data_IF_088739005325
#
_entry.id   IF_088739005325
#
_cell.length_a   1.000
_cell.length_b   1.000
_cell.length_c   1.000
_cell.angle_alpha   90.00
_cell.angle_beta   90.00
_cell.angle_gamma   90.00
#
_symmetry.space_group_name_H-M   'P 1'
#
loop_
_entity.id
_entity.type
_entity.pdbx_description
1 polymer ?
#
# COMPACT_ATOMS: atom_id res chain seq x y z
N UNK A 1 22.04 -0.87 -16.92
CA UNK A 1 22.07 -0.66 -14.91
C UNK A 1 23.86 -1.64 -14.99
N UNK A 2 24.42 -1.44 -13.80
CA UNK A 2 25.78 -1.67 -13.39
C UNK A 2 25.46 -2.75 -12.27
N UNK A 3 25.69 -3.76 -12.54
CA UNK A 3 25.44 -4.88 -11.50
C UNK A 3 26.84 -4.46 -10.28
N UNK A 4 25.96 -4.49 -8.88
CA UNK A 4 26.86 -4.01 -7.51
C UNK A 4 26.91 -5.76 -6.95
N UNK A 5 27.20 -5.26 -5.63
CA UNK A 5 27.57 -6.45 -4.72
C UNK A 5 25.69 -7.05 -4.30
N UNK A 6 25.84 -8.12 -4.02
CA UNK A 6 24.71 -8.90 -3.71
C UNK A 6 23.44 -8.74 -4.46
N UNK A 7 23.87 -8.67 -5.62
CA UNK A 7 22.68 -8.90 -6.76
C UNK A 7 21.78 -6.99 -7.03
N UNK A 8 22.21 -6.15 -6.25
CA UNK A 8 21.79 -4.83 -6.57
C UNK A 8 22.36 -4.65 -7.98
N UNK A 9 21.20 -3.84 -8.49
CA UNK A 9 21.83 -3.19 -10.04
C UNK A 9 21.24 -1.74 -9.74
N UNK A 10 22.63 -0.90 -9.95
CA UNK A 10 22.55 1.09 -9.97
C UNK A 10 22.12 1.53 -11.42
N UNK A 11 21.76 2.49 -11.64
CA UNK A 11 22.01 3.49 -12.94
C UNK A 11 21.41 5.13 -12.18
N UNK A 12 22.41 5.66 -12.75
CA UNK A 12 22.33 7.18 -12.57
C UNK A 12 21.73 7.50 -14.09
N UNK A 13 21.07 8.90 -14.12
CA UNK A 13 20.62 9.23 -15.42
C UNK A 13 20.52 11.00 -14.81
N UNK A 14 21.32 11.38 -15.63
CA UNK A 14 21.35 12.89 -15.89
C UNK A 14 19.86 13.80 -16.55
N UNK A 15 19.12 12.68 -17.50
CA UNK A 15 18.23 13.11 -18.03
C UNK A 15 16.67 12.43 -17.77
N UNK A 16 16.51 12.08 -16.73
CA UNK A 16 15.21 11.58 -15.79
C UNK A 16 14.70 12.88 -14.70
N UNK A 17 13.50 13.47 -14.82
CA UNK A 17 13.24 14.18 -13.98
C UNK A 17 11.75 13.56 -13.42
N UNK A 18 11.14 14.70 -12.65
CA UNK A 18 9.77 14.09 -11.57
C UNK A 18 8.94 14.34 -13.03
N UNK A 19 7.92 13.26 -12.67
CA UNK A 19 6.62 12.98 -13.72
C UNK A 19 7.14 12.54 -15.05
N UNK A 20 8.61 12.12 -15.34
CA UNK A 20 8.44 10.73 -16.03
C UNK A 20 8.01 9.78 -16.08
N UNK A 21 7.83 8.79 -16.98
CA UNK A 21 7.01 6.79 -16.83
C UNK A 21 8.68 6.66 -17.30
N UNK A 22 8.32 5.21 -15.76
CA UNK A 22 9.93 4.19 -16.51
C UNK A 22 9.10 2.88 -15.96
N UNK A 23 9.86 1.60 -16.58
CA UNK A 23 9.33 0.13 -16.33
C UNK A 23 10.81 -0.58 -16.23
N UNK A 24 10.93 -1.43 -15.21
CA UNK A 24 12.14 -2.22 -15.33
C UNK A 24 11.65 -3.26 -16.27
N UNK A 25 13.43 -3.71 -17.22
CA UNK A 25 13.31 -4.80 -18.02
C UNK A 25 14.49 -5.70 -17.43
N UNK A 26 14.05 -6.69 -17.06
CA UNK A 26 14.41 -8.02 -16.73
C UNK A 26 15.01 -9.01 -17.67
N UNK A 27 16.34 -9.15 -17.54
CA UNK A 27 16.51 -10.75 -18.74
C UNK A 27 17.14 -11.65 -17.55
N UNK A 28 16.18 -12.90 -17.39
CA UNK A 28 16.25 -13.86 -16.13
C UNK A 28 17.91 -14.73 -16.77
N UNK A 29 18.33 -15.37 -15.76
CA UNK A 29 19.22 -16.18 -16.50
C UNK A 29 18.97 -17.41 -17.68
N UNK A 30 17.31 -17.94 -17.59
CA UNK A 30 17.24 -18.43 -18.75
C UNK A 30 17.31 -17.84 -20.07
N UNK A 31 17.37 -16.56 -19.92
CA UNK A 31 17.13 -15.19 -21.31
C UNK A 31 15.67 -15.00 -22.06
N UNK A 32 14.94 -14.92 -20.85
CA UNK A 32 13.54 -14.62 -20.81
C UNK A 32 13.91 -13.31 -20.47
N UNK A 33 12.82 -11.97 -21.18
CA UNK A 33 13.07 -10.89 -21.37
C UNK A 33 11.36 -10.61 -20.52
N UNK A 34 11.70 -9.67 -19.23
CA UNK A 34 10.69 -9.37 -18.48
C UNK A 34 10.40 -8.02 -18.87
N UNK A 35 9.02 -6.93 -18.21
CA UNK A 35 8.86 -5.73 -18.30
C UNK A 35 8.15 -5.93 -17.25
N UNK A 36 8.44 -4.93 -16.21
CA UNK A 36 7.57 -4.76 -14.75
C UNK A 36 7.89 -3.07 -13.96
N UNK A 37 6.71 -3.01 -13.50
CA UNK A 37 6.64 -1.64 -12.72
C UNK A 37 7.54 -1.51 -11.66
N UNK A 38 8.41 -0.48 -11.37
CA UNK A 38 9.03 -0.60 -9.96
C UNK A 38 8.63 -1.13 -8.57
N UNK A 39 8.70 -2.13 -8.12
CA UNK A 39 7.72 -2.76 -6.74
C UNK A 39 7.78 -1.34 -5.67
N UNK A 40 8.70 -0.50 -5.83
CA UNK A 40 9.50 0.28 -4.42
C UNK A 40 8.74 1.92 -5.68
N UNK A 41 8.09 1.67 -6.50
CA UNK A 41 7.56 3.35 -7.35
C UNK A 41 6.81 4.01 -6.43
N UNK A 42 6.69 5.35 -6.18
CA UNK A 42 6.12 5.78 -5.84
C UNK A 42 4.57 7.01 -6.42
N UNK A 43 4.66 6.47 -7.53
CA UNK A 43 3.50 6.84 -8.33
C UNK A 43 3.38 5.52 -10.06
N UNK A 44 2.29 5.13 -10.21
CA UNK A 44 2.18 4.03 -11.36
C UNK A 44 0.91 4.97 -12.30
N UNK A 45 0.91 4.95 -13.57
CA UNK A 45 -0.03 4.99 -14.71
C UNK A 45 -1.55 4.20 -14.16
N UNK A 46 -2.50 5.11 -14.34
CA UNK A 46 -4.05 4.58 -14.08
C UNK A 46 -3.60 3.29 -15.30
N UNK A 47 -4.67 2.18 -14.80
CA UNK A 47 -4.98 0.86 -15.39
C UNK A 47 -5.68 1.61 -16.98
N UNK A 48 -5.40 0.67 -17.52
CA UNK A 48 -4.73 -0.33 -18.06
C UNK A 48 -3.21 0.04 -18.41
N UNK A 49 -2.98 0.82 -18.24
CA UNK A 49 -1.13 1.28 -18.16
C UNK A 49 -0.73 0.69 -16.62
N UNK A 50 0.30 0.54 -16.78
CA UNK A 50 1.57 0.07 -15.60
C UNK A 50 2.76 0.51 -15.35
N UNK A 51 3.19 1.72 -16.03
CA UNK A 51 4.09 2.30 -16.04
C UNK A 51 4.45 2.57 -14.57
N UNK A 52 5.39 3.07 -14.31
CA UNK A 52 5.82 3.26 -12.73
C UNK A 52 6.50 5.32 -12.91
N UNK A 53 5.90 6.17 -12.54
CA UNK A 53 6.28 7.47 -12.06
C UNK A 53 7.82 7.89 -11.39
N UNK A 54 8.51 8.68 -11.99
CA UNK A 54 9.51 9.26 -10.86
C UNK A 54 8.57 10.66 -10.06
N UNK A 55 8.26 10.38 -8.83
CA UNK A 55 7.41 11.08 -7.98
C UNK A 55 8.11 11.64 -6.98
N UNK A 56 8.38 13.22 -6.76
CA UNK A 56 8.77 13.65 -5.57
C UNK A 56 7.40 14.16 -4.68
N UNK A 57 7.87 13.11 -3.65
CA UNK A 57 7.17 12.83 -2.63
C UNK A 57 7.24 14.38 -1.43
N UNK A 58 8.09 15.43 -1.42
CA UNK A 58 7.86 16.56 -0.98
C UNK A 58 7.27 18.16 -1.86
N UNK A 59 6.53 17.49 -2.50
CA UNK A 59 5.63 18.90 -3.20
C UNK A 59 4.92 19.01 -2.17
N UNK A 60 4.24 17.99 -1.49
CA UNK A 60 3.48 18.54 -0.42
C UNK A 60 4.04 18.60 1.21
N UNK A 61 3.33 19.49 1.73
CA UNK A 61 4.20 20.37 3.10
C UNK A 61 2.91 20.01 4.19
N UNK A 62 3.24 19.00 5.03
CA UNK A 62 2.29 18.96 6.01
C UNK A 62 2.10 20.33 6.90
N UNK A 63 0.91 20.46 7.26
CA UNK A 63 0.71 21.03 8.72
C UNK A 63 0.25 20.73 9.26
N UNK A 64 0.47 19.55 9.91
CA UNK A 64 -0.17 19.07 10.95
C UNK A 64 0.39 18.46 12.44
N UNK A 65 1.96 19.22 12.21
CA UNK A 65 2.25 19.08 13.76
C UNK A 65 1.79 18.95 14.85
N UNK A 66 0.44 19.45 15.36
CA UNK A 66 0.07 19.62 16.37
C UNK A 66 -0.80 18.12 16.61
N UNK A 67 -1.18 17.93 15.52
CA UNK A 67 -1.70 16.45 15.29
C UNK A 67 -1.00 15.40 15.69
N UNK A 68 0.10 15.06 14.34
CA UNK A 68 1.30 14.48 15.27
C UNK A 68 1.89 14.32 16.68
N UNK A 69 2.09 15.78 17.15
CA UNK A 69 2.21 15.78 18.73
C UNK A 69 1.57 15.07 19.56
N UNK A 70 0.37 15.32 19.29
CA UNK A 70 -1.03 14.67 20.43
C UNK A 70 -1.71 13.64 20.33
N UNK A 71 -1.15 12.94 18.80
CA UNK A 71 -1.77 11.53 18.57
C UNK A 71 -1.64 10.52 19.60
N UNK A 72 -2.25 9.86 19.79
CA UNK A 72 -1.84 9.14 20.37
C UNK A 72 -2.69 7.60 19.84
N UNK A 73 -2.64 6.20 20.73
CA UNK A 73 -3.21 4.83 20.22
C UNK A 73 -4.62 4.91 20.53
N UNK A 74 -5.55 6.05 21.58
CA UNK A 74 -6.54 6.37 22.13
C UNK A 74 -7.17 4.76 22.67
N UNK A 75 -6.54 4.16 23.09
CA UNK A 75 -7.00 2.63 23.55
C UNK A 75 -7.87 2.76 24.79
N UNK A 76 -7.49 4.19 25.43
CA UNK A 76 -8.23 4.33 26.72
C UNK A 76 -9.54 5.52 26.19
N UNK A 77 -9.98 5.95 25.18
CA UNK A 77 -10.90 6.40 24.78
C UNK A 77 -11.87 6.03 24.16
N UNK A 78 -13.56 6.09 23.53
CA UNK A 78 -13.90 5.61 22.51
C UNK A 78 -13.53 5.67 21.16
N UNK A 79 -13.48 5.08 20.33
CA UNK A 79 -13.14 5.35 19.05
C UNK A 79 -14.37 4.87 18.04
N UNK A 80 -15.21 5.65 17.21
CA UNK A 80 -16.12 5.52 16.18
C UNK A 80 -15.48 5.32 14.88
N UNK A 81 -14.83 4.36 14.05
CA UNK A 81 -14.31 4.68 12.69
C UNK A 81 -15.47 4.22 11.42
N UNK A 82 -15.19 5.11 10.47
CA UNK A 82 -15.71 4.87 9.33
C UNK A 82 -14.98 3.90 8.26
N UNK A 83 -15.36 2.84 7.76
CA UNK A 83 -14.69 2.60 6.71
C UNK A 83 -15.55 2.73 5.24
N UNK A 84 -14.43 3.71 4.47
CA UNK A 84 -14.74 3.94 3.47
C UNK A 84 -14.00 3.53 2.23
N UNK A 85 -14.94 3.27 1.01
CA UNK A 85 -14.01 3.05 -0.29
C UNK A 85 -14.21 4.07 -1.25
N UNK A 86 -13.13 4.75 -1.35
CA UNK A 86 -13.11 6.20 -2.21
C UNK A 86 -14.10 5.80 -3.46
N UNK A 87 -13.74 5.02 -4.47
CA UNK A 87 -14.18 5.30 -5.80
C UNK A 87 -15.94 4.67 -5.94
N UNK A 88 -16.42 4.68 -4.36
CA UNK A 88 -17.89 4.24 -4.28
C UNK A 88 -18.54 4.74 -3.27
N UNK A 89 -17.94 5.99 -2.42
CA UNK A 89 -18.46 6.57 -1.77
C UNK A 89 -19.81 7.59 -1.97
N UNK A 90 -19.00 8.06 -2.90
CA UNK A 90 -19.69 9.12 -3.64
C UNK A 90 -19.59 9.04 -5.44
N UNK A 91 -20.48 9.67 -6.17
CA UNK A 91 -20.25 9.70 -7.52
C UNK A 91 -20.15 11.05 -8.13
N UNK A 92 -19.22 11.18 -8.59
CA UNK A 92 -18.48 12.37 -9.67
C UNK A 92 -19.50 12.28 -10.61
N UNK A 93 -20.42 12.99 -10.86
CA UNK A 93 -21.33 13.30 -12.46
C UNK A 93 -20.44 13.79 -13.72
N UNK A 94 -19.14 14.51 -12.84
CA UNK A 94 -18.08 15.38 -14.25
C UNK A 94 -16.88 14.77 -14.45
N UNK A 95 -17.16 13.38 -14.23
CA UNK A 95 -15.79 12.50 -14.49
C UNK A 95 -16.42 11.01 -15.04
N UNK A 96 -15.95 10.49 -15.99
CA UNK A 96 -15.79 9.46 -16.51
C UNK A 96 -16.42 8.43 -15.72
N UNK A 97 -15.52 8.18 -15.06
CA UNK A 97 -14.89 7.12 -14.06
C UNK A 97 -16.42 6.96 -13.10
N UNK A 98 -17.05 8.05 -12.57
CA UNK A 98 -17.59 8.30 -11.56
C UNK A 98 -16.61 8.94 -10.36
N UNK A 99 -15.17 8.93 -10.47
CA UNK A 99 -14.46 9.27 -9.67
C UNK A 99 -14.15 10.82 -8.78
N UNK A 100 -14.02 11.36 -7.52
CA UNK A 100 -13.42 12.50 -7.56
C UNK A 100 -12.20 11.99 -7.09
N UNK A 101 -11.18 13.05 -7.07
CA UNK A 101 -9.56 13.05 -6.83
C UNK A 101 -9.63 13.29 -5.15
N UNK A 102 -8.57 12.97 -4.62
CA UNK A 102 -8.14 13.25 -2.89
C UNK A 102 -8.62 14.24 -2.43
N UNK A 103 -7.97 15.56 -3.31
CA UNK A 103 -8.71 16.88 -2.65
C UNK A 103 -10.21 17.76 -2.87
N UNK A 104 -10.43 16.80 -3.78
CA UNK A 104 -11.83 17.13 -3.76
C UNK A 104 -12.74 16.57 -2.94
N UNK A 105 -12.83 15.64 -2.79
CA UNK A 105 -13.31 14.41 -2.22
C UNK A 105 -13.65 15.08 -0.21
N UNK A 106 -12.23 15.24 0.16
CA UNK A 106 -11.69 15.64 1.25
C UNK A 106 -12.65 16.06 2.27
N UNK A 107 -13.32 17.54 1.68
CA UNK A 107 -14.07 18.38 2.08
C UNK A 107 -15.83 17.89 2.45
N UNK A 108 -16.08 17.06 1.91
CA UNK A 108 -17.07 15.89 1.70
C UNK A 108 -17.18 15.02 2.59
N UNK A 109 -15.78 14.10 2.90
CA UNK A 109 -15.68 13.31 3.59
C UNK A 109 -15.69 13.80 5.06
N UNK A 110 -14.78 14.43 5.34
CA UNK A 110 -14.79 15.57 6.76
C UNK A 110 -16.20 15.83 6.91
N UNK A 111 -16.85 16.84 6.36
CA UNK A 111 -17.81 17.49 7.06
C UNK A 111 -19.20 15.54 7.01
N UNK A 112 -19.21 14.92 6.72
CA UNK A 112 -19.70 13.57 6.26
C UNK A 112 -19.20 13.05 8.22
N UNK A 113 -18.12 12.95 8.25
CA UNK A 113 -17.45 12.65 9.57
C UNK A 113 -17.92 13.14 10.64
N UNK A 114 -17.97 14.75 10.32
CA UNK A 114 -18.08 15.65 11.71
C UNK A 114 -19.74 15.12 12.11
N UNK A 115 -20.48 15.33 11.30
CA UNK A 115 -21.99 15.32 11.17
C UNK A 115 -22.15 14.13 12.00
N UNK A 116 -21.77 12.68 11.91
CA UNK A 116 -22.26 11.50 12.10
C UNK A 116 -21.45 11.20 13.40
N UNK A 117 -19.86 12.41 14.02
CA UNK A 117 -19.52 11.81 14.94
C UNK A 117 -18.27 10.75 15.21
N UNK A 118 -17.86 10.57 13.67
CA UNK A 118 -16.86 9.73 13.26
C UNK A 118 -15.32 10.36 14.32
N UNK A 119 -14.83 9.51 14.34
CA UNK A 119 -13.35 9.96 14.98
C UNK A 119 -12.33 9.39 14.16
N UNK A 120 -12.31 8.34 13.37
CA UNK A 120 -11.53 7.94 12.15
C UNK A 120 -12.12 7.90 11.00
N UNK A 121 -11.60 7.53 9.67
CA UNK A 121 -11.70 7.78 8.50
C UNK A 121 -11.30 5.97 8.31
N UNK A 122 -10.89 5.20 8.05
CA UNK A 122 -10.65 4.09 7.52
C UNK A 122 -10.97 3.51 6.55
N UNK A 123 -9.80 4.16 5.31
CA UNK A 123 -9.86 3.81 3.93
C UNK A 123 -9.36 2.64 2.96
N UNK A 124 -10.23 2.12 2.59
CA UNK A 124 -10.07 0.45 2.05
C UNK A 124 -8.59 0.66 0.94
N UNK A 125 -7.76 -0.34 0.80
CA UNK A 125 -6.91 0.07 0.49
C UNK A 125 -6.48 0.59 -0.81
N UNK A 126 -5.33 2.02 -0.45
CA UNK A 126 -4.87 3.29 -1.34
C UNK A 126 -4.20 2.49 -2.36
N UNK A 127 -3.50 1.78 -2.04
CA UNK A 127 -2.17 1.09 -2.62
C UNK A 127 -2.56 0.78 -4.26
N UNK A 128 -1.53 1.07 -5.48
CA UNK A 128 -2.21 0.82 -6.70
C UNK A 128 -2.42 -0.58 -7.19
N UNK A 129 -3.65 -0.92 -8.02
CA UNK A 129 -4.31 -2.09 -8.27
C UNK A 129 -4.80 -1.83 -9.39
N UNK A 130 -5.03 -3.36 -9.95
CA UNK A 130 -5.01 -3.16 -11.65
C UNK A 130 -7.16 -3.27 -11.83
N UNK A 131 -7.28 -4.18 -11.06
CA UNK A 131 -8.80 -4.36 -10.99
C UNK A 131 -9.87 -3.32 -10.35
N UNK A 132 -10.82 -2.41 -10.41
CA UNK A 132 -11.65 -1.88 -9.92
C UNK A 132 -12.50 -2.88 -8.66
N UNK A 133 -12.94 -4.05 -9.50
CA UNK A 133 -13.45 -4.77 -8.58
C UNK A 133 -13.32 -5.13 -7.11
N UNK A 134 -11.93 -5.38 -7.24
CA UNK A 134 -10.79 -5.49 -5.54
C UNK A 134 -11.15 -4.70 -4.76
N UNK A 135 -11.56 -3.36 -5.48
CA UNK A 135 -11.41 -2.49 -4.13
C UNK A 135 -10.14 -2.06 -3.83
N UNK A 136 -8.90 -2.46 -4.40
CA UNK A 136 -8.16 -2.18 -3.84
C UNK A 136 -7.04 -3.66 -3.05
N UNK A 137 -7.58 -4.30 -2.60
CA UNK A 137 -7.08 -5.67 -2.01
C UNK A 137 -6.21 -6.63 -2.66
N UNK A 138 -6.28 -6.38 -4.59
CA UNK A 138 -5.16 -6.73 -5.02
C UNK A 138 -3.85 -6.26 -5.83
N UNK A 139 -3.45 -5.83 -5.13
CA UNK A 139 -2.22 -4.60 -5.28
C UNK A 139 -1.24 -4.91 -5.90
N UNK A 140 -0.74 -4.44 -6.87
CA UNK A 140 0.37 -4.01 -7.59
C UNK A 140 1.53 -3.00 -7.60
N UNK A 141 1.16 -1.71 -6.73
CA UNK A 141 1.97 -1.00 -6.27
C UNK A 141 2.25 -0.15 -4.96
N UNK A 142 2.81 -1.42 -3.65
CA UNK A 142 2.75 -0.82 -2.58
C UNK A 142 3.10 0.31 -2.12
N UNK A 143 3.82 1.18 -2.91
CA UNK A 143 4.11 2.11 -2.50
C UNK A 143 3.49 3.30 -2.87
N UNK A 144 2.73 3.06 -4.20
CA UNK A 144 2.23 4.11 -4.78
C UNK A 144 0.39 4.22 -4.57
N UNK A 145 0.27 5.67 -3.84
CA UNK A 145 -1.26 5.69 -3.84
C UNK A 145 -1.65 5.24 -5.42
N UNK A 146 -2.70 4.80 -5.43
CA UNK A 146 -3.79 4.81 -6.61
C UNK A 146 -4.07 5.59 -7.32
N UNK A 147 -3.89 6.15 -8.88
CA UNK A 147 -3.85 6.98 -9.48
C UNK A 147 -5.14 7.27 -9.83
N UNK A 148 -6.06 5.98 -9.66
CA UNK A 148 -7.59 6.60 -9.98
C UNK A 148 -8.29 7.76 -9.36
N UNK A 149 -7.64 8.34 -7.95
CA UNK A 149 -8.28 9.42 -7.23
C UNK A 149 -7.06 10.40 -7.22
N UNK A 150 -6.10 10.41 -7.74
CA UNK A 150 -5.47 11.62 -8.43
C UNK A 150 -3.92 11.31 -7.56
N UNK A 151 -3.20 12.36 -6.85
CA UNK A 151 -1.44 12.02 -6.98
C UNK A 151 -1.07 11.56 -5.61
N UNK A 152 0.26 11.84 -4.92
CA UNK A 152 0.53 11.54 -3.93
C UNK A 152 0.24 12.52 -3.01
N UNK A 153 0.74 13.95 -3.90
CA UNK A 153 0.43 15.69 -2.93
C UNK A 153 -0.78 15.25 -2.87
N UNK A 154 -1.91 15.26 -3.46
CA UNK A 154 -3.58 15.22 -3.30
C UNK A 154 -3.93 14.22 -2.17
N UNK A 155 -3.41 13.24 -1.63
CA UNK A 155 -3.51 12.35 -0.75
C UNK A 155 -3.10 12.61 0.44
N UNK A 156 -1.99 13.54 0.71
CA UNK A 156 -1.44 14.01 1.94
C UNK A 156 -2.16 15.06 1.91
N UNK A 157 -3.07 16.13 0.92
CA UNK A 157 -3.28 17.30 1.40
C UNK A 157 -4.64 16.76 2.08
N UNK A 158 -5.25 15.44 1.89
CA UNK A 158 -6.92 14.85 2.47
C UNK A 158 -6.31 14.27 3.88
N UNK A 159 -5.36 13.86 3.64
CA UNK A 159 -4.68 13.28 5.37
C UNK A 159 -4.21 14.63 6.06
N UNK A 160 -3.59 15.75 5.34
CA UNK A 160 -3.86 16.73 6.05
C UNK A 160 -4.98 17.78 6.91
N UNK A 161 -5.70 17.60 6.25
CA UNK A 161 -7.63 17.84 6.41
C UNK A 161 -7.96 17.59 7.16
N UNK A 162 -7.81 16.21 7.31
CA UNK A 162 -8.56 15.21 8.15
C UNK A 162 -8.03 15.40 9.29
N UNK A 163 -6.69 15.90 9.99
CA UNK A 163 -5.71 16.35 10.94
C UNK A 163 -6.04 17.55 11.45
N UNK A 164 -6.41 18.48 11.15
CA UNK A 164 -6.90 19.75 10.84
C UNK A 164 -8.10 19.65 11.75
N UNK A 165 -9.11 18.68 11.23
CA UNK A 165 -10.38 18.76 11.89
C UNK A 165 -10.25 17.87 12.94
N UNK A 166 -9.75 17.28 13.62
CA UNK A 166 -9.75 16.06 14.37
C UNK A 166 -9.75 14.79 14.25
N UNK A 167 -9.86 14.65 13.07
CA UNK A 167 -10.52 13.39 12.26
C UNK A 167 -9.11 12.42 12.13
N UNK A 168 -8.71 11.05 12.81
CA UNK A 168 -7.80 10.18 12.40
C UNK A 168 -7.89 9.61 11.22
N UNK A 169 -6.62 9.03 10.67
CA UNK A 169 -6.67 8.21 9.24
C UNK A 169 -6.50 7.19 9.31
N UNK A 170 -6.69 5.58 9.33
CA UNK A 170 -6.25 4.28 9.17
C UNK A 170 -6.20 4.00 7.80
N UNK A 171 -5.87 3.19 7.18
CA UNK A 171 -5.20 2.67 5.71
C UNK A 171 -5.63 1.17 6.40
N UNK A 172 -6.01 0.67 5.15
CA UNK A 172 -6.79 -0.75 5.06
C UNK A 172 -5.12 -1.24 4.47
N UNK A 173 -4.22 -2.10 4.88
CA UNK A 173 -2.98 -2.37 4.48
C UNK A 173 -3.16 -3.99 4.11
N UNK A 174 -2.60 -4.81 2.99
CA UNK A 174 -2.29 -5.68 2.32
C UNK A 174 -1.33 -6.56 2.62
N UNK A 175 -0.76 -6.94 3.41
CA UNK A 175 0.78 -7.89 4.17
C UNK A 175 0.73 -9.44 3.66
N UNK A 176 -0.70 -9.74 3.06
CA UNK A 176 -0.53 -11.22 2.75
C UNK A 176 -0.65 -11.78 1.52
N UNK A 177 -0.73 -10.80 0.55
CA UNK A 177 -1.20 -11.14 -1.17
C UNK A 177 -1.07 -10.46 -1.96
N UNK A 178 -1.11 -10.67 -3.06
CA UNK A 178 -0.85 -9.38 -4.15
C UNK A 178 -1.13 -10.11 -5.70
N UNK A 179 -1.66 -9.03 -6.69
CA UNK A 179 -2.01 -9.06 -7.91
C UNK A 179 -1.72 -10.49 -8.71
N UNK A 180 -1.86 -10.86 -9.83
CA UNK A 180 -1.36 -12.04 -10.52
C UNK A 180 -0.82 -11.53 -11.70
N UNK A 181 -0.56 -9.97 -12.02
CA UNK A 181 -0.93 -9.40 -13.11
C UNK A 181 0.75 -9.76 -13.70
N UNK A 182 1.10 -9.98 -14.64
CA UNK A 182 2.82 -9.97 -14.64
C UNK A 182 3.77 -9.27 -14.86
N UNK A 183 3.66 -7.77 -14.81
CA UNK A 183 4.07 -6.99 -14.95
C UNK A 183 4.33 -6.42 -13.23
N UNK A 184 3.38 -6.84 -12.62
CA UNK A 184 3.69 -6.28 -10.52
C UNK A 184 4.85 -7.66 -9.96
N UNK A 185 4.46 -7.91 -9.25
CA UNK A 185 5.57 -8.59 -8.42
C UNK A 185 5.53 -10.06 -8.76
N UNK A 186 4.41 -10.81 -9.32
CA UNK A 186 4.39 -12.30 -9.80
C UNK A 186 5.49 -12.47 -10.79
N UNK A 187 6.99 -13.36 -9.95
CA UNK A 187 7.53 -14.19 -11.12
C UNK A 187 8.74 -12.94 -11.65
N UNK A 188 9.06 -12.04 -9.66
CA UNK A 188 9.30 -11.28 -10.94
C UNK A 188 11.02 -10.99 -11.21
N UNK A 189 11.67 -11.61 -11.16
CA UNK A 189 12.87 -12.15 -11.88
C UNK A 189 13.20 -13.38 -12.73
N UNK A 190 11.80 -13.69 -12.85
CA UNK A 190 11.36 -15.51 -13.42
C UNK A 190 11.48 -16.29 -12.55
N UNK A 191 11.99 -15.84 -11.21
CA UNK A 191 11.55 -17.31 -10.13
C UNK A 191 10.83 -16.32 -9.22
N UNK A 192 10.09 -17.50 -8.21
CA UNK A 192 9.25 -16.90 -7.11
C UNK A 192 9.93 -16.68 -6.38
N UNK A 193 10.34 -15.21 -6.44
CA UNK A 193 10.77 -14.05 -5.61
C UNK A 193 10.09 -13.78 -4.26
N UNK A 194 8.86 -13.21 -4.50
CA UNK A 194 7.92 -12.92 -3.58
C UNK A 194 7.10 -13.83 -2.77
N UNK A 195 6.68 -14.75 -3.66
CA UNK A 195 5.47 -14.84 -3.37
C UNK A 195 6.10 -17.03 -3.36
N UNK A 196 4.86 -17.73 -3.20
CA UNK A 196 5.57 -19.17 -2.70
C UNK A 196 4.57 -19.63 -4.51
N UNK A 197 5.73 -21.25 -4.49
CA UNK A 197 5.05 -21.47 -6.05
C UNK A 197 3.40 -21.56 -6.11
N UNK A 198 2.98 -21.91 -7.20
CA UNK A 198 1.81 -22.05 -7.33
C UNK A 198 1.01 -23.58 -6.66
N UNK A 199 0.57 -23.19 -6.10
CA UNK A 199 0.00 -24.73 -4.96
C UNK A 199 -1.21 -23.77 -4.22
N UNK A 200 -2.38 -24.92 -3.57
CA UNK A 200 -3.62 -24.51 -2.48
C UNK A 200 -3.02 -23.43 -1.25
N UNK A 201 -0.90 -23.25 -1.10
CA UNK A 201 -0.73 -22.39 -0.30
C UNK A 201 -0.30 -20.86 -1.11
N UNK A 202 0.08 -21.43 -2.36
CA UNK A 202 0.73 -19.91 -3.35
C UNK A 202 -0.30 -19.07 -3.60
N UNK A 203 -1.39 -19.75 -4.34
CA UNK A 203 -2.72 -19.03 -4.65
C UNK A 203 -3.45 -18.90 -3.73
N UNK A 204 -4.20 -17.87 -3.57
CA UNK A 204 -5.28 -17.63 -2.40
C UNK A 204 -6.98 -17.45 -3.50
N UNK A 205 -7.48 -18.06 -2.52
CA UNK A 205 -9.19 -18.11 -2.41
C UNK A 205 -9.39 -17.39 -4.14
N UNK A 206 -8.97 -16.19 -3.67
CA UNK A 206 -9.41 -14.76 -4.25
C UNK A 206 -8.40 -14.63 -6.36
N UNK A 207 -8.09 -15.80 -5.90
CA UNK A 207 -6.66 -15.86 -7.20
C UNK A 207 -5.51 -14.65 -7.09
N UNK A 208 -5.12 -14.49 -6.28
CA UNK A 208 -3.76 -13.73 -5.99
C UNK A 208 -2.65 -14.80 -5.30
N UNK A 209 -1.36 -14.04 -5.77
CA UNK A 209 0.11 -14.50 -5.24
C UNK A 209 -0.62 -14.57 -3.64
N UNK A 210 0.41 -15.48 -2.86
CA UNK A 210 0.41 -15.03 -1.77
C UNK A 210 1.84 -14.84 -1.19
N UNK A 211 1.99 -14.22 -0.31
CA UNK A 211 3.66 -13.63 -0.10
C UNK A 211 4.47 -14.85 0.93
N UNK A 212 5.05 -15.26 0.51
CA UNK A 212 6.18 -15.98 1.22
C UNK A 212 7.36 -15.18 1.89
N UNK A 213 6.45 -14.70 3.11
CA UNK A 213 7.61 -14.82 4.11
C UNK A 213 8.37 -15.39 4.86
N UNK A 214 8.95 -16.75 4.37
CA UNK A 214 10.29 -16.90 5.05
C UNK A 214 11.49 -16.25 4.03
N UNK A 215 10.83 -15.80 2.97
CA UNK A 215 12.22 -14.67 1.71
C UNK A 215 12.39 -13.34 2.69
N UNK A 216 13.65 -12.77 3.12
CA UNK A 216 14.11 -12.02 3.47
C UNK A 216 13.96 -10.15 2.29
N UNK A 217 13.53 -10.80 1.32
CA UNK A 217 12.80 -9.40 0.03
C UNK A 217 11.73 -8.99 0.11
N UNK A 218 10.49 -10.34 0.46
CA UNK A 218 9.56 -10.61 0.92
C UNK A 218 8.88 -9.72 2.08
N UNK A 219 9.99 -9.81 3.27
CA UNK A 219 9.72 -8.93 4.76
C UNK A 219 10.35 -7.69 4.52
N UNK A 220 11.52 -7.44 3.64
CA UNK A 220 12.08 -5.97 3.50
C UNK A 220 11.19 -5.40 2.90
N UNK A 221 10.00 -5.91 1.94
CA UNK A 221 9.11 -5.23 0.74
C UNK A 221 7.64 -4.38 1.63
N UNK A 222 7.48 -5.55 2.49
CA UNK A 222 6.46 -5.48 2.84
C UNK A 222 6.35 -4.49 4.33
N UNK A 223 7.56 -4.48 5.16
CA UNK A 223 7.53 -4.16 6.43
C UNK A 223 8.19 -2.46 5.73
N UNK A 224 8.61 -2.55 4.66
CA UNK A 224 9.13 -1.00 3.99
C UNK A 224 7.78 0.02 3.90
N UNK A 225 6.84 -0.57 3.02
CA UNK A 225 6.01 -0.11 2.58
C UNK A 225 4.97 0.22 3.78
N UNK A 226 4.85 -0.42 4.76
CA UNK A 226 3.75 -0.37 6.09
C UNK A 226 4.03 1.09 6.57
N UNK A 227 5.90 0.71 6.72
CA UNK A 227 6.18 2.27 7.09
C UNK A 227 5.93 3.55 6.24
N UNK A 228 6.11 2.70 5.34
CA UNK A 228 5.97 4.08 4.32
C UNK A 228 4.40 5.57 4.36
N UNK A 229 3.61 4.53 4.57
CA UNK A 229 2.38 5.14 4.69
C UNK A 229 2.15 5.46 6.02
N UNK A 230 3.06 4.93 7.12
CA UNK A 230 2.82 5.59 8.49
C UNK A 230 3.67 7.25 8.57
N UNK A 231 5.20 7.13 7.53
CA UNK A 231 6.10 7.95 7.63
C UNK A 231 5.75 8.85 6.77
N UNK A 232 5.50 8.96 5.55
CA UNK A 232 5.31 10.06 4.25
C UNK A 232 4.21 10.31 4.13
N UNK A 233 3.08 9.47 4.70
CA UNK A 233 1.36 9.81 4.27
C UNK A 233 0.96 10.42 5.63
N UNK A 234 1.42 10.05 6.99
CA UNK A 234 0.96 10.28 8.04
C UNK A 234 0.06 9.51 8.70
N UNK A 235 -0.58 8.51 7.91
CA UNK A 235 -1.63 7.55 8.75
C UNK A 235 -1.03 7.61 10.14
N UNK A 236 -2.11 7.92 10.91
CA UNK A 236 -2.61 7.02 12.12
C UNK A 236 -3.05 5.43 12.63
N UNK A 237 -2.93 4.94 11.73
CA UNK A 237 -2.89 3.28 11.67
C UNK A 237 -2.97 2.54 10.55
N UNK A 238 -2.65 1.57 10.48
CA UNK A 238 -2.97 0.46 9.30
C UNK A 238 -3.53 -0.85 9.92
N UNK A 239 -4.78 -1.05 9.33
CA UNK A 239 -5.45 -2.26 9.75
C UNK A 239 -5.06 -3.40 8.56
N UNK A 240 -4.58 -4.21 9.38
CA UNK A 240 -4.08 -5.60 8.35
C UNK A 240 -5.15 -6.50 7.76
N UNK A 241 -4.88 -6.57 6.86
CA UNK A 241 -6.02 -7.32 5.84
C UNK A 241 -5.48 -8.88 6.04
N UNK A 242 -6.69 -9.95 6.31
CA UNK A 242 -6.39 -11.35 5.67
C UNK A 242 -5.43 -12.12 6.52
N UNK A 243 -4.86 -11.83 7.68
CA UNK A 243 -4.28 -11.77 8.66
C UNK A 243 -3.96 -13.59 9.00
N UNK A 244 -5.31 -14.11 8.78
CA UNK A 244 -5.79 -15.36 9.07
C UNK A 244 -5.35 -16.35 7.87
N UNK A 245 -5.39 -15.66 6.77
CA UNK A 245 -4.45 -16.44 5.88
C UNK A 245 -3.23 -16.26 5.55
N UNK A 246 -2.52 -15.63 6.21
CA UNK A 246 -1.00 -16.17 6.52
C UNK A 246 -0.31 -16.68 7.14
N UNK A 247 -1.19 -16.10 8.32
CA UNK A 247 -0.59 -17.02 10.14
C UNK A 247 -1.16 -18.58 10.09
N UNK A 248 -2.31 -19.60 9.12
CA UNK A 248 -2.61 -20.51 9.32
C UNK A 248 -2.17 -20.83 7.81
N UNK A 249 -1.84 -22.15 7.54
CA UNK A 249 -1.47 -22.99 5.70
C UNK A 249 -2.79 -22.64 5.17
N UNK A 250 -2.97 -22.36 4.11
CA UNK A 250 -4.06 -22.27 3.43
C UNK A 250 -5.11 -21.30 4.17
N UNK A 251 -4.98 -20.69 4.80
CA UNK A 251 -6.06 -20.13 5.98
C UNK A 251 -6.90 -21.21 6.29
N UNK A 252 -6.47 -22.51 6.56
CA UNK A 252 -6.97 -23.78 7.91
C UNK A 252 -5.95 -23.77 8.89
N UNK A 253 -6.73 -23.36 10.38
CA UNK A 253 -5.90 -23.54 11.27
C UNK A 253 -6.04 -25.00 11.97
N UNK A 254 -6.58 -25.93 11.30
CA UNK A 254 -6.14 -27.25 11.05
C UNK A 254 -4.93 -27.48 10.70
N UNK A 255 -4.68 -27.04 9.91
CA UNK A 255 -3.13 -27.01 8.68
C UNK A 255 -1.91 -27.00 9.37
N UNK A 256 -2.37 -26.28 10.34
CA UNK A 256 -0.94 -25.70 11.65
C UNK A 256 -0.65 -24.27 11.11
N UNK A 257 0.19 -23.43 12.03
CA UNK A 257 0.91 -22.11 11.95
C UNK A 257 2.31 -22.48 10.78
N UNK A 258 1.97 -21.10 10.20
CA UNK A 258 2.47 -20.54 9.27
C UNK A 258 3.51 -19.69 10.38
N UNK A 259 4.89 -20.74 10.75
CA UNK A 259 5.80 -19.54 11.71
C UNK A 259 6.59 -18.39 11.31
N UNK A 260 7.00 -18.74 9.94
CA UNK A 260 7.88 -17.72 9.32
C UNK A 260 6.81 -16.58 9.28
N UNK A 261 5.48 -16.60 9.06
CA UNK A 261 4.60 -15.33 8.50
C UNK A 261 4.85 -15.11 10.07
N UNK A 262 4.24 -15.54 11.20
CA UNK A 262 4.12 -15.27 12.61
C UNK A 262 5.44 -14.20 13.22
N UNK A 263 6.29 -14.79 12.94
CA UNK A 263 7.69 -14.05 13.03
C UNK A 263 8.23 -12.85 12.44
N UNK A 264 7.86 -13.20 10.92
CA UNK A 264 7.60 -11.96 10.23
C UNK A 264 6.33 -10.37 11.16
N UNK A 265 5.40 -11.06 11.20
CA UNK A 265 4.36 -10.40 11.86
C UNK A 265 4.75 -9.54 12.99
N UNK A 266 5.18 -10.23 14.34
CA UNK A 266 5.72 -9.79 14.95
C UNK A 266 6.74 -9.00 14.99
N UNK A 267 8.08 -8.87 14.51
CA UNK A 267 8.98 -8.30 14.19
C UNK A 267 8.60 -6.96 13.35
N UNK A 268 7.86 -6.51 11.91
CA UNK A 268 7.08 -5.89 11.31
C UNK A 268 6.18 -4.89 12.88
N UNK A 269 5.62 -5.57 13.25
CA UNK A 269 4.60 -4.27 14.76
C UNK A 269 5.71 -4.25 15.59
N UNK A 270 6.91 -4.77 15.90
CA UNK A 270 8.06 -4.34 16.97
C UNK A 270 8.42 -3.18 15.82
N UNK A 271 9.33 -3.39 14.71
CA UNK A 271 10.06 -2.13 14.14
C UNK A 271 8.84 -0.84 13.71
N UNK A 272 7.79 -0.86 13.76
CA UNK A 272 6.67 0.40 13.43
C UNK A 272 6.48 0.63 14.30
N UNK A 273 6.12 -0.04 15.92
CA UNK A 273 5.85 0.55 17.50
C UNK A 273 6.96 1.44 17.94
N UNK A 274 8.13 0.87 17.08
CA UNK A 274 10.01 1.69 17.76
C UNK A 274 9.70 3.07 16.66
N UNK A 275 9.23 2.89 15.54
CA UNK A 275 9.41 4.19 14.37
C UNK A 275 8.64 5.05 14.85
N UNK A 276 7.43 4.71 14.86
CA UNK A 276 6.05 4.91 14.88
C UNK A 276 5.21 4.89 16.42
N UNK A 277 5.87 5.13 17.38
CA UNK A 277 5.30 4.60 18.68
C UNK A 277 3.72 5.11 19.14
N UNK A 278 3.20 6.07 18.33
CA UNK A 278 1.79 6.73 18.63
C UNK A 278 0.80 6.09 17.83
N UNK A 279 1.13 5.00 16.51
CA UNK A 279 0.46 4.97 15.57
C UNK A 279 -0.09 3.39 15.85
N UNK A 280 -1.40 2.95 15.63
CA UNK A 280 -2.16 2.06 15.55
C UNK A 280 -1.91 0.83 14.78
N UNK A 281 -1.82 -0.08 14.94
CA UNK A 281 -1.59 -1.38 14.43
C UNK A 281 -2.74 -2.39 14.66
N UNK A 282 -3.58 -2.56 14.03
CA UNK A 282 -4.96 -3.63 14.05
C UNK A 282 -4.87 -4.66 13.05
#
# INVERSE_FOLDING_TARGET
>A
MTQESYGVYSFVSDSADFGDMYKYVIYTKSGERFEHCDPYGFGMELRPQWASYIVDLSEYKFTDDKWMECRNKNYNSPMNIYEVHLGSWLNNPQNENGWYNYSEIADKLIQYAKKHKYTHLEFLPLSEHPADCSWGYQNTGFFSPTSRYGTAAQLMELVDKCHKNNIGVIMDFVPVHFAVDGYGLAQYDGSYLYEYPPSDVGISEWGTCNFNHSRNETRCLVQSAANFWLEKFHFDGLRMDAISRAIYWGGDPARGVNENTVSFLKNMNLGLQKLHPTAMLI
#
